data_IF_357765773887
#
_entry.id   IF_357765773887
#
_cell.length_a   1.000
_cell.length_b   1.000
_cell.length_c   1.000
_cell.angle_alpha   90.00
_cell.angle_beta   90.00
_cell.angle_gamma   90.00
#
_symmetry.space_group_name_H-M   'P 1'
#
loop_
_entity.id
_entity.type
_entity.pdbx_description
1 polymer ?
#
# COMPACT_ATOMS: atom_id res chain seq x y z
N UNK A 1 -1.11 -15.00 -28.19
CA UNK A 1 -0.33 -14.24 -27.41
C UNK A 1 -1.41 -13.02 -26.61
N UNK A 2 -2.20 -11.72 -27.51
CA UNK A 2 -2.89 -11.22 -27.01
C UNK A 2 -3.90 -11.58 -25.56
N UNK A 3 -4.42 -12.73 -25.84
CA UNK A 3 -5.18 -13.19 -24.33
C UNK A 3 -4.58 -12.93 -23.00
N UNK A 4 -3.59 -13.68 -23.32
CA UNK A 4 -2.62 -13.77 -21.77
C UNK A 4 -2.36 -12.30 -21.54
N UNK A 5 -2.13 -11.19 -22.48
CA UNK A 5 -1.21 -9.75 -22.32
C UNK A 5 -2.88 -9.43 -21.47
N UNK A 6 -4.03 -9.55 -21.63
CA UNK A 6 -5.34 -9.06 -21.20
C UNK A 6 -5.29 -9.38 -19.78
N UNK A 7 -4.96 -10.73 -19.45
CA UNK A 7 -5.25 -11.50 -18.00
C UNK A 7 -4.32 -10.64 -16.90
N UNK A 8 -2.97 -10.25 -17.38
CA UNK A 8 -2.36 -10.12 -16.63
C UNK A 8 -1.93 -8.79 -16.62
N UNK A 9 -3.22 -7.73 -17.65
CA UNK A 9 -3.15 -6.34 -17.81
C UNK A 9 -4.05 -6.32 -16.25
N UNK A 10 -5.17 -7.18 -16.73
CA UNK A 10 -6.36 -6.67 -15.39
C UNK A 10 -5.91 -7.59 -13.90
N UNK A 11 -4.66 -8.24 -14.13
CA UNK A 11 -4.72 -8.38 -12.96
C UNK A 11 -3.27 -7.63 -11.69
N UNK A 12 -2.30 -6.75 -12.81
CA UNK A 12 -1.63 -5.59 -12.58
C UNK A 12 -2.74 -4.50 -12.11
N UNK A 13 -3.61 -3.59 -13.28
CA UNK A 13 -4.22 -2.92 -12.83
C UNK A 13 -4.87 -2.97 -11.57
N UNK A 14 -5.83 -4.37 -11.08
CA UNK A 14 -6.95 -4.72 -10.01
C UNK A 14 -6.02 -4.44 -8.86
N UNK A 15 -5.02 -5.26 -8.90
CA UNK A 15 -4.11 -5.48 -7.59
C UNK A 15 -3.40 -4.05 -7.59
N UNK A 16 -2.84 -3.06 -8.29
CA UNK A 16 -2.51 -2.02 -8.25
C UNK A 16 -3.75 -1.21 -7.54
N UNK A 17 -4.71 -1.22 -7.77
CA UNK A 17 -5.85 -0.34 -7.28
C UNK A 17 -6.12 -0.96 -5.75
N UNK A 18 -5.76 -1.82 -5.75
CA UNK A 18 -6.68 -2.65 -4.18
C UNK A 18 -5.37 -2.16 -3.45
N UNK A 19 -4.03 -2.09 -3.57
CA UNK A 19 -2.73 -1.88 -2.86
C UNK A 19 -2.55 -0.23 -2.76
N UNK A 20 -3.21 0.49 -3.72
CA UNK A 20 -3.28 1.88 -3.50
C UNK A 20 -4.13 2.04 -2.80
N UNK A 21 -5.27 1.84 -2.66
CA UNK A 21 -6.45 2.26 -1.51
C UNK A 21 -5.96 1.82 -0.33
N UNK A 22 -5.24 0.73 -0.02
CA UNK A 22 -5.23 0.40 1.60
C UNK A 22 -4.10 1.56 1.89
N UNK A 23 -2.82 1.32 1.22
CA UNK A 23 -1.65 2.19 1.30
C UNK A 23 -2.34 3.44 1.44
N UNK A 24 -2.84 4.30 0.42
CA UNK A 24 -3.01 5.78 0.86
C UNK A 24 -3.70 5.90 2.13
N UNK A 25 -5.15 5.09 2.07
CA UNK A 25 -5.85 5.30 3.41
C UNK A 25 -5.22 5.35 4.83
N UNK A 26 -3.98 4.16 4.83
CA UNK A 26 -3.39 4.15 5.75
C UNK A 26 -2.25 5.19 6.17
N UNK A 27 -1.53 5.10 4.77
CA UNK A 27 -0.91 6.22 5.48
C UNK A 27 -1.30 7.79 4.96
N UNK A 28 -2.34 8.66 4.55
CA UNK A 28 -3.19 9.63 5.12
C UNK A 28 -3.85 9.36 6.77
N UNK A 29 -4.08 8.61 7.22
CA UNK A 29 -4.18 8.50 8.79
C UNK A 29 -2.82 8.58 9.53
N UNK A 30 -1.75 7.71 9.13
CA UNK A 30 -1.07 8.14 9.99
C UNK A 30 0.04 9.16 10.03
N UNK A 31 -0.25 9.43 8.35
CA UNK A 31 0.53 11.13 8.53
C UNK A 31 -0.64 12.25 9.30
N UNK A 32 -1.63 12.33 9.43
CA UNK A 32 -2.45 13.46 9.52
C UNK A 32 -2.46 13.77 11.07
N UNK A 33 -2.47 12.15 11.76
CA UNK A 33 -2.91 11.98 13.11
C UNK A 33 -1.28 12.16 13.82
N UNK A 34 -0.28 11.83 13.31
CA UNK A 34 0.31 11.41 13.99
C UNK A 34 0.71 10.81 15.68
N UNK A 35 1.72 10.98 15.90
CA UNK A 35 1.77 10.30 17.36
C UNK A 35 1.91 8.80 17.64
N UNK A 36 0.64 8.50 18.71
CA UNK A 36 0.67 7.09 18.87
C UNK A 36 -0.22 6.33 17.06
N UNK A 37 -1.17 7.33 16.57
CA UNK A 37 -1.69 6.29 15.95
C UNK A 37 -0.89 6.17 15.09
N UNK A 38 0.18 7.25 14.16
CA UNK A 38 0.91 6.92 13.57
C UNK A 38 2.31 5.46 13.82
N UNK A 39 2.69 6.01 14.69
CA UNK A 39 3.24 4.29 15.43
C UNK A 39 2.63 3.25 15.24
N UNK A 40 1.76 2.92 16.03
CA UNK A 40 1.09 1.74 15.73
C UNK A 40 0.44 1.34 14.05
N UNK A 41 0.19 1.84 13.49
CA UNK A 41 -0.14 1.56 11.68
C UNK A 41 1.26 1.54 11.02
N UNK A 42 2.21 2.24 11.36
CA UNK A 42 3.52 2.47 11.22
C UNK A 42 4.29 1.22 11.36
N UNK A 43 4.17 0.47 12.50
CA UNK A 43 4.50 -0.63 12.90
C UNK A 43 4.04 -1.98 12.55
N UNK A 44 2.84 -2.15 12.11
CA UNK A 44 1.64 -2.87 11.43
C UNK A 44 2.30 -3.07 10.02
N UNK A 45 2.15 -2.29 9.59
CA UNK A 45 2.73 -1.66 8.21
C UNK A 45 4.56 -2.36 8.10
N UNK A 46 5.33 -2.33 9.23
CA UNK A 46 6.88 -2.94 9.49
C UNK A 46 6.63 -4.53 9.23
N UNK A 47 5.85 -4.82 10.32
CA UNK A 47 5.49 -5.89 10.38
C UNK A 47 4.50 -6.89 9.06
N UNK A 48 4.29 -6.40 8.07
CA UNK A 48 3.66 -6.76 7.04
C UNK A 48 4.77 -6.61 6.03
N UNK A 49 5.54 -5.99 6.20
CA UNK A 49 6.76 -5.71 4.72
C UNK A 49 7.83 -6.75 5.45
N UNK A 50 7.60 -7.06 6.75
CA UNK A 50 8.70 -8.74 7.05
C UNK A 50 8.30 -9.64 6.55
N UNK A 51 7.39 -10.16 5.87
CA UNK A 51 6.92 -11.38 5.00
C UNK A 51 7.82 -11.52 3.87
N UNK A 52 7.96 -12.73 3.27
CA UNK A 52 8.80 -12.92 2.44
C UNK A 52 7.68 -12.87 1.13
N UNK A 53 7.28 -12.07 0.25
CA UNK A 53 6.49 -11.97 -1.20
C UNK A 53 6.18 -13.10 -1.62
N UNK A 54 7.45 -13.64 -2.25
CA UNK A 54 7.75 -14.55 -2.85
C UNK A 54 7.17 -16.24 -2.42
N UNK A 55 7.73 -15.95 -1.16
CA UNK A 55 7.37 -17.74 -0.30
C UNK A 55 6.05 -17.36 0.11
N UNK A 56 5.16 -16.54 0.21
CA UNK A 56 3.72 -16.41 0.88
C UNK A 56 2.67 -16.76 -0.60
N UNK A 57 3.03 -16.23 -1.59
CA UNK A 57 2.79 -16.08 -3.02
C UNK A 57 2.52 -17.83 -3.65
N UNK A 58 3.90 -18.03 -3.37
CA UNK A 58 4.11 -19.65 -4.05
C UNK A 58 3.15 -20.47 -2.74
N UNK A 59 3.29 -20.42 -1.62
CA UNK A 59 2.54 -21.21 -0.16
C UNK A 59 1.10 -21.37 -0.67
N UNK A 60 0.62 -20.38 -0.17
CA UNK A 60 -1.03 -19.60 -0.79
C UNK A 60 -1.53 -20.37 -2.09
N UNK A 61 -0.93 -19.62 -3.34
CA UNK A 61 -1.24 -20.40 -4.13
C UNK A 61 -0.95 -22.19 -4.17
N UNK A 62 -0.03 -22.61 -3.61
CA UNK A 62 0.05 -23.87 -3.65
C UNK A 62 -1.19 -24.60 -2.64
N UNK A 63 -1.32 -23.91 -1.62
CA UNK A 63 -2.50 -24.68 -0.79
C UNK A 63 -3.83 -24.20 -1.08
N UNK A 64 -4.07 -23.64 -1.57
CA UNK A 64 -5.40 -22.61 -1.69
C UNK A 64 -6.07 -22.63 -3.57
N UNK A 65 -4.67 -22.95 -4.19
CA UNK A 65 -5.42 -22.17 -5.84
C UNK A 65 -5.90 -23.35 -6.47
N UNK A 66 -6.07 -24.43 -6.34
CA UNK A 66 -6.52 -25.57 -6.58
C UNK A 66 -8.03 -25.80 -5.96
N UNK A 67 -8.56 -25.34 -4.83
CA UNK A 67 -9.41 -25.17 -4.33
C UNK A 67 -10.46 -24.37 -4.53
N UNK A 68 -9.88 -23.22 -5.20
CA UNK A 68 -10.76 -22.15 -6.02
C UNK A 68 -11.52 -22.78 -7.18
N UNK A 69 -12.44 -23.05 -7.33
CA UNK A 69 -13.62 -23.63 -8.45
C UNK A 69 -13.59 -22.51 -9.54
N UNK A 70 -12.77 -21.86 -10.01
CA UNK A 70 -12.51 -20.77 -10.80
C UNK A 70 -11.48 -21.35 -11.87
N UNK A 71 -11.00 -21.07 -13.15
CA UNK A 71 -10.14 -21.14 -14.07
C UNK A 71 -9.20 -20.04 -13.75
N UNK A 72 -9.54 -18.80 -13.03
CA UNK A 72 -8.35 -18.04 -12.45
C UNK A 72 -7.87 -17.92 -11.09
N UNK A 73 -8.36 -18.96 -10.80
CA UNK A 73 -8.00 -19.57 -9.00
C UNK A 73 -6.49 -18.49 -8.76
N UNK A 74 -5.50 -19.42 -9.07
CA UNK A 74 -4.12 -18.66 -9.08
C UNK A 74 -3.91 -17.20 -9.00
N UNK A 75 -4.27 -16.51 -10.50
CA UNK A 75 -4.33 -15.05 -10.59
C UNK A 75 -5.14 -14.56 -9.26
N UNK A 76 -6.72 -15.13 -9.07
CA UNK A 76 -6.86 -14.40 -7.91
C UNK A 76 -5.81 -14.49 -6.56
N UNK A 77 -5.37 -15.65 -6.17
CA UNK A 77 -4.80 -15.69 -5.00
C UNK A 77 -3.33 -14.66 -4.87
N UNK A 78 -2.72 -14.53 -6.12
CA UNK A 78 -1.74 -13.67 -6.30
C UNK A 78 -2.17 -12.13 -6.03
N UNK A 79 -3.23 -11.58 -6.72
CA UNK A 79 -3.68 -9.94 -6.98
C UNK A 79 -3.97 -9.91 -4.84
N UNK A 80 -4.45 -11.11 -4.41
CA UNK A 80 -4.59 -10.90 -2.87
C UNK A 80 -3.53 -10.67 -2.18
N UNK A 81 -2.34 -11.53 -2.67
CA UNK A 81 -1.09 -11.43 -1.88
C UNK A 81 -0.52 -10.11 -2.04
N UNK A 82 -0.51 -9.77 -3.53
CA UNK A 82 0.18 -7.93 -3.79
C UNK A 82 -0.62 -7.30 -3.18
N UNK A 83 -2.20 -7.28 -3.33
CA UNK A 83 -3.22 -6.34 -2.16
C UNK A 83 -2.60 -5.54 -0.80
N UNK A 84 -2.16 -6.96 -0.05
CA UNK A 84 -2.19 -7.21 1.62
C UNK A 84 -0.70 -7.40 1.77
N UNK A 85 0.51 -7.30 1.25
CA UNK A 85 2.30 -7.34 1.37
C UNK A 85 2.51 -6.31 1.20
N UNK A 86 1.77 -5.62 -0.36
CA UNK A 86 3.02 -4.64 -0.75
C UNK A 86 2.59 -3.30 -1.11
N UNK A 87 1.10 -2.90 -0.13
CA UNK A 87 0.67 -1.68 0.59
C UNK A 87 1.12 -1.08 1.29
N UNK A 88 2.53 -1.39 2.09
CA UNK A 88 3.08 -0.99 3.08
C UNK A 88 4.22 0.24 2.46
N UNK A 89 4.58 -0.26 1.44
CA UNK A 89 5.49 1.00 0.83
C UNK A 89 4.77 2.12 0.08
N UNK A 90 3.38 2.17 -0.20
CA UNK A 90 2.75 3.05 -0.66
C UNK A 90 2.61 3.74 0.79
N UNK A 91 1.78 3.24 2.03
CA UNK A 91 1.41 3.62 3.13
C UNK A 91 2.79 4.61 3.58
N UNK A 92 4.12 4.37 3.43
CA UNK A 92 4.97 5.43 3.60
C UNK A 92 5.04 6.35 2.90
N UNK A 93 5.68 6.10 1.68
CA UNK A 93 5.02 7.28 0.48
C UNK A 93 4.46 8.19 1.09
N UNK A 94 3.10 7.67 0.91
CA UNK A 94 2.03 9.05 1.27
C UNK A 94 2.03 9.49 2.41
N UNK A 95 2.72 8.97 4.11
CA UNK A 95 2.29 9.35 5.12
C UNK A 95 3.58 10.39 4.87
N UNK A 96 4.67 10.09 4.12
CA UNK A 96 6.16 11.12 4.31
C UNK A 96 5.87 12.38 3.12
N UNK A 97 4.43 12.42 2.28
CA UNK A 97 4.09 13.11 1.40
C UNK A 97 2.88 13.93 2.67
N UNK A 98 2.42 13.67 3.36
CA UNK A 98 1.09 13.94 4.52
C UNK A 98 2.06 15.01 5.45
N UNK A 99 3.42 14.25 6.18
CA UNK A 99 4.18 15.10 6.85
C UNK A 99 4.71 16.39 6.11
N UNK A 100 5.54 16.09 4.91
CA UNK A 100 5.95 17.27 4.32
C UNK A 100 5.33 18.44 3.79
N UNK A 101 3.95 18.34 3.57
CA UNK A 101 2.84 19.27 3.09
C UNK A 101 2.55 19.68 5.02
N UNK A 102 2.24 19.35 5.77
CA UNK A 102 2.10 19.47 7.46
C UNK A 102 3.53 20.91 7.43
N UNK A 103 4.89 20.30 7.43
CA UNK A 103 5.92 21.19 7.79
C UNK A 103 5.70 22.41 6.78
N UNK A 104 5.90 22.42 5.35
CA UNK A 104 5.34 23.39 4.46
C UNK A 104 4.64 24.51 4.77
N UNK A 105 3.04 23.84 5.62
CA UNK A 105 2.43 25.18 6.10
C UNK A 105 2.93 25.90 6.97
N UNK A 106 3.65 25.18 8.09
CA UNK A 106 3.86 25.95 9.11
C UNK A 106 5.05 26.93 8.81
N UNK A 107 6.00 26.46 7.78
CA UNK A 107 7.02 27.63 7.31
C UNK A 107 6.51 28.01 6.60
N UNK A 108 5.85 28.16 5.63
CA UNK A 108 5.02 29.68 5.31
C UNK A 108 4.27 30.57 6.00
N UNK A 109 3.95 29.95 6.95
CA UNK A 109 2.80 31.02 7.76
C UNK A 109 4.00 31.62 9.35
N UNK A 110 5.18 30.90 9.78
CA UNK A 110 5.78 31.28 10.30
C UNK A 110 6.91 32.70 9.36
N UNK A 111 6.91 32.33 8.32
CA UNK A 111 7.43 33.19 6.98
C UNK A 111 6.90 34.34 7.00
N UNK A 112 6.04 34.24 7.18
CA UNK A 112 4.33 35.70 6.35
C UNK A 112 4.82 36.41 7.54
N UNK A 113 4.68 35.77 8.85
CA UNK A 113 4.72 36.79 9.87
C UNK A 113 5.81 37.62 9.81
N UNK A 114 7.12 37.34 9.56
CA UNK A 114 8.36 38.25 9.02
C UNK A 114 8.90 39.13 8.29
N UNK A 115 7.96 38.45 7.22
CA UNK A 115 7.94 39.86 5.88
C UNK A 115 7.72 41.14 6.20
N UNK A 116 6.23 40.69 7.51
CA UNK A 116 5.80 42.20 7.62
C UNK A 116 6.39 43.50 8.78
N UNK A 117 6.61 42.53 9.81
CA UNK A 117 7.59 43.48 10.44
C UNK A 117 9.18 43.93 10.21
#
# INVERSE_FOLDING_TARGET
MLYAGRISLSIGITSTIGMLLIGITVGVISGYFGGIVDTLLMRMTEFVMLFPFLIFAIVLNAALGDKIKNPYGSAIILVLVIIVLSWGGIARLVRGKVLQEKENEYFWQQNHWYTHI
#
